data_IF_166856877440
#
_entry.id   IF_166856877440
#
_cell.length_a   1.000
_cell.length_b   1.000
_cell.length_c   1.000
_cell.angle_alpha   90.00
_cell.angle_beta   90.00
_cell.angle_gamma   90.00
#
_symmetry.space_group_name_H-M   'P 1'
#
loop_
_entity.id
_entity.type
_entity.pdbx_description
1 polymer ?
#
# COMPACT_ATOMS: atom_id res chain seq x y z
N UNK A 1 -1.02 -53.31 14.92
CA UNK A 1 -2.28 -53.72 15.72
C UNK A 1 -3.47 -53.06 15.94
N UNK A 2 -4.82 -52.60 15.32
CA UNK A 2 -5.66 -52.47 15.58
C UNK A 2 -6.46 -51.45 15.92
N UNK A 3 -7.27 -50.30 15.54
CA UNK A 3 -8.43 -50.53 14.73
C UNK A 3 -8.74 -49.13 14.20
N UNK A 4 -8.77 -49.06 12.82
CA UNK A 4 -9.83 -47.71 12.75
C UNK A 4 -11.71 -47.72 13.26
N UNK A 5 -12.09 -46.38 13.18
CA UNK A 5 -13.18 -46.15 13.36
C UNK A 5 -13.77 -44.85 12.55
N UNK A 6 -14.54 -45.01 11.47
CA UNK A 6 -15.16 -43.74 11.02
C UNK A 6 -16.72 -44.11 11.50
N UNK A 7 -16.81 -42.63 11.44
CA UNK A 7 -18.49 -42.50 11.57
C UNK A 7 -18.92 -41.22 10.52
N UNK A 8 -19.41 -41.83 9.89
CA UNK A 8 -19.99 -41.18 8.35
C UNK A 8 -21.85 -40.66 9.90
N UNK A 9 -22.29 -39.42 9.44
CA UNK A 9 -23.59 -38.94 9.60
C UNK A 9 -23.82 -38.60 8.72
N UNK A 10 -24.84 -39.09 8.02
CA UNK A 10 -25.57 -38.23 6.94
C UNK A 10 -26.98 -38.06 7.24
N UNK A 11 -27.66 -36.76 7.14
CA UNK A 11 -29.06 -36.06 7.32
C UNK A 11 -29.53 -35.30 6.20
N UNK A 12 -30.65 -36.04 6.37
CA UNK A 12 -31.36 -35.66 5.03
C UNK A 12 -32.39 -34.50 4.95
N UNK A 13 -32.28 -34.38 3.56
CA UNK A 13 -33.50 -33.00 3.07
C UNK A 13 -34.69 -33.08 3.61
N UNK A 14 -35.53 -32.41 3.66
CA UNK A 14 -37.24 -32.04 3.39
C UNK A 14 -37.31 -31.01 3.27
N UNK A 15 -37.68 -31.00 1.48
CA UNK A 15 -38.32 -29.89 0.80
C UNK A 15 -39.74 -30.22 1.55
N UNK A 16 -40.62 -28.78 1.50
CA UNK A 16 -41.94 -28.63 1.68
C UNK A 16 -42.09 -27.90 0.13
N UNK A 17 -43.11 -28.61 -0.33
CA UNK A 17 -43.45 -27.57 -1.27
C UNK A 17 -45.53 -27.40 -0.92
N UNK A 18 -45.66 -26.41 -0.92
CA UNK A 18 -47.27 -25.66 -0.58
C UNK A 18 -47.69 -25.35 -1.85
N UNK A 19 -48.77 -25.92 -2.89
CA UNK A 19 -49.97 -25.50 -4.04
C UNK A 19 -50.81 -24.68 -2.90
N UNK A 20 -51.33 -23.96 -4.07
CA UNK A 20 -52.65 -24.12 -4.59
C UNK A 20 -53.23 -22.55 -3.80
N UNK A 21 -54.08 -21.80 -4.61
CA UNK A 21 -55.17 -22.26 -5.66
C UNK A 21 -55.69 -20.94 -6.33
N UNK A 22 -56.39 -21.20 -7.40
CA UNK A 22 -56.66 -20.43 -8.43
C UNK A 22 -58.37 -20.28 -7.81
N UNK A 23 -58.68 -18.82 -8.14
CA UNK A 23 -60.10 -18.73 -8.06
C UNK A 23 -60.44 -17.04 -8.38
N UNK A 24 -61.28 -16.91 -9.42
CA UNK A 24 -62.49 -16.36 -9.89
C UNK A 24 -62.48 -14.66 -9.70
N UNK A 25 -62.70 -14.18 -11.38
CA UNK A 25 -63.28 -13.19 -12.15
C UNK A 25 -63.29 -11.97 -11.18
N UNK A 26 -63.52 -11.24 -11.96
CA UNK A 26 -64.24 -9.63 -11.20
C UNK A 26 -63.14 -8.49 -12.20
N UNK A 27 -63.95 -7.83 -13.37
CA UNK A 27 -63.66 -7.09 -14.20
C UNK A 27 -64.34 -5.37 -13.19
N UNK A 28 -63.76 -4.73 -13.31
CA UNK A 28 -63.99 -3.28 -13.09
C UNK A 28 -62.66 -2.11 -13.18
N UNK A 29 -63.16 -0.93 -14.08
CA UNK A 29 -62.21 -0.06 -14.66
C UNK A 29 -61.19 0.72 -14.02
N UNK A 30 -60.09 1.28 -14.65
CA UNK A 30 -59.85 2.58 -13.72
C UNK A 30 -58.92 3.36 -12.86
N UNK A 31 -58.05 3.32 -12.90
CA UNK A 31 -57.19 4.57 -13.01
C UNK A 31 -55.53 4.41 -12.51
N UNK A 32 -55.27 5.40 -13.52
CA UNK A 32 -53.66 5.61 -13.72
C UNK A 32 -53.21 6.18 -12.52
N UNK A 33 -52.00 4.88 -11.64
CA UNK A 33 -51.41 5.92 -10.57
C UNK A 33 -50.01 5.57 -11.06
N UNK A 34 -49.12 6.45 -11.29
CA UNK A 34 -48.16 5.96 -11.25
C UNK A 34 -47.37 6.06 -10.36
N UNK A 35 -47.10 4.78 -10.01
CA UNK A 35 -46.38 4.07 -8.51
C UNK A 35 -45.10 4.58 -9.45
N UNK A 36 -44.34 5.74 -8.85
CA UNK A 36 -42.59 5.61 -8.55
C UNK A 36 -42.17 4.11 -7.59
N UNK A 37 -41.64 3.98 -8.74
CA UNK A 37 -40.55 2.85 -7.95
C UNK A 37 -39.51 3.03 -7.05
N UNK A 38 -39.71 3.42 -6.20
CA UNK A 38 -38.95 3.67 -5.70
C UNK A 38 -37.90 2.28 -5.46
N UNK A 39 -36.60 2.57 -5.80
CA UNK A 39 -35.53 1.73 -6.49
C UNK A 39 -34.66 1.59 -5.08
N UNK A 40 -34.15 0.17 -4.94
CA UNK A 40 -33.79 0.07 -3.67
C UNK A 40 -32.36 0.44 -4.33
N UNK A 41 -31.74 1.41 -3.08
CA UNK A 41 -30.36 2.20 -3.06
C UNK A 41 -29.65 1.12 -3.87
N UNK A 42 -29.11 1.33 -4.93
CA UNK A 42 -28.06 0.43 -4.97
C UNK A 42 -26.93 0.13 -4.34
N UNK A 43 -26.83 -0.79 -3.95
CA UNK A 43 -25.80 -1.77 -2.77
C UNK A 43 -24.16 -0.82 -3.26
N UNK A 44 -23.96 -0.47 -2.69
CA UNK A 44 -22.36 -0.19 -2.90
C UNK A 44 -21.74 -0.99 -2.44
N UNK A 45 -20.38 -1.21 -3.65
CA UNK A 45 -19.57 -2.27 -3.77
C UNK A 45 -18.62 -1.58 -2.68
N UNK A 46 -18.33 -3.11 -1.94
CA UNK A 46 -17.34 -2.73 -0.83
C UNK A 46 -15.95 -3.46 -1.84
N UNK A 47 -14.75 -2.19 -1.68
CA UNK A 47 -13.69 -1.99 -1.92
C UNK A 47 -12.56 -2.70 -0.56
N UNK A 48 -11.43 -3.53 -0.96
CA UNK A 48 -10.79 -3.75 0.27
C UNK A 48 -9.34 -2.89 -0.67
N UNK A 49 -8.70 -2.24 0.62
CA UNK A 49 -7.74 -1.50 0.10
C UNK A 49 -6.26 -1.68 1.06
N UNK A 50 -5.35 -2.79 0.51
CA UNK A 50 -4.43 -3.14 1.06
C UNK A 50 -2.93 -2.17 1.44
N UNK A 51 -2.58 -2.15 2.46
CA UNK A 51 -1.94 -1.37 3.01
C UNK A 51 -0.32 -1.88 3.30
N UNK A 52 0.04 -2.11 4.87
CA UNK A 52 1.00 -2.35 5.14
C UNK A 52 1.16 -2.40 6.47
N UNK A 53 2.04 -2.62 7.38
CA UNK A 53 2.08 -2.87 8.84
C UNK A 53 1.52 -1.36 9.55
N UNK A 54 0.69 -2.16 10.50
CA UNK A 54 0.08 -0.78 11.58
C UNK A 54 0.99 0.26 11.83
N UNK A 55 2.06 -0.16 11.98
CA UNK A 55 3.53 0.86 12.38
C UNK A 55 3.87 1.91 11.04
N UNK A 56 3.42 1.23 9.84
CA UNK A 56 4.21 1.85 8.58
C UNK A 56 3.00 3.00 8.62
N UNK A 57 3.95 3.74 7.43
CA UNK A 57 2.50 5.17 6.35
C UNK A 57 1.42 4.64 6.32
N UNK A 58 1.65 3.73 5.12
CA UNK A 58 0.10 2.82 4.54
C UNK A 58 -0.61 3.04 4.79
N UNK A 59 -0.83 2.18 6.41
CA UNK A 59 -1.95 1.89 7.20
C UNK A 59 -2.39 3.45 7.60
N UNK A 60 -1.61 4.55 8.29
CA UNK A 60 -1.96 5.75 8.85
C UNK A 60 -2.92 6.10 7.95
N UNK A 61 -2.55 6.30 6.31
CA UNK A 61 -2.27 6.93 5.13
C UNK A 61 -4.17 6.43 4.67
N UNK A 62 -3.91 4.91 4.43
CA UNK A 62 -4.96 4.21 4.28
C UNK A 62 -6.18 4.19 4.98
N UNK A 63 -6.21 4.34 6.34
CA UNK A 63 -7.24 4.42 7.69
C UNK A 63 -7.76 5.91 7.47
N UNK A 64 -6.78 7.13 7.17
CA UNK A 64 -7.59 8.93 6.85
C UNK A 64 -8.20 8.80 5.56
N UNK A 65 -7.78 8.06 4.40
CA UNK A 65 -8.23 7.73 3.37
C UNK A 65 -9.63 6.97 3.21
N UNK A 66 -9.37 5.98 4.15
CA UNK A 66 -10.70 4.96 4.13
C UNK A 66 -11.85 6.20 4.82
N UNK A 67 -11.49 6.63 5.80
CA UNK A 67 -12.58 7.63 6.93
C UNK A 67 -13.22 8.89 5.85
N UNK A 68 -12.52 9.05 5.53
CA UNK A 68 -12.44 10.74 3.83
C UNK A 68 -13.38 9.72 3.49
N UNK A 69 -13.25 8.53 2.46
CA UNK A 69 -13.73 8.75 1.04
C UNK A 69 -15.40 7.75 1.50
N UNK A 70 -15.45 7.11 2.95
CA UNK A 70 -16.28 6.65 3.31
C UNK A 70 -18.05 7.64 3.37
N UNK A 71 -17.32 8.70 3.69
CA UNK A 71 -18.37 9.87 4.12
C UNK A 71 -18.97 10.19 2.81
N UNK A 72 -17.95 10.29 1.59
CA UNK A 72 -18.54 10.97 0.00
C UNK A 72 -18.65 9.84 -1.09
N UNK A 73 -18.16 9.14 -0.90
CA UNK A 73 -18.70 7.95 -1.82
C UNK A 73 -19.70 7.10 -2.00
N UNK A 74 -20.35 7.15 -3.22
CA UNK A 74 -21.98 6.97 -3.70
C UNK A 74 -21.70 5.63 -4.01
N UNK A 75 -20.78 5.04 -4.91
CA UNK A 75 -20.90 3.40 -5.57
C UNK A 75 -20.46 2.85 -4.45
N UNK A 76 -19.70 3.59 -3.90
CA UNK A 76 -18.31 2.04 -2.90
C UNK A 76 -17.89 2.38 -2.17
N UNK A 77 -17.82 1.63 -0.92
CA UNK A 77 -17.02 1.39 0.71
C UNK A 77 -16.14 1.28 0.42
N UNK A 78 -15.16 1.66 1.48
CA UNK A 78 -13.80 1.31 1.30
C UNK A 78 -13.29 0.44 2.82
N UNK A 79 -12.35 -0.48 2.82
CA UNK A 79 -12.27 -1.13 4.06
C UNK A 79 -10.58 -1.44 3.89
N UNK A 80 -9.82 -1.18 5.18
CA UNK A 80 -8.06 -0.97 5.02
C UNK A 80 -7.72 -1.98 5.47
N UNK A 81 -6.79 -3.05 5.19
CA UNK A 81 -6.59 -4.02 5.01
C UNK A 81 -4.65 -3.74 5.67
N UNK A 82 -4.19 -4.48 6.52
CA UNK A 82 -3.10 -4.37 6.85
C UNK A 82 -2.36 -6.03 6.25
N UNK A 83 -0.69 -5.77 5.21
CA UNK A 83 -0.21 -6.74 4.78
C UNK A 83 1.33 -6.58 4.99
N UNK A 84 1.99 -7.19 3.88
CA UNK A 84 3.51 -7.61 4.58
C UNK A 84 3.88 -6.61 3.20
N UNK A 85 3.01 -5.25 2.58
CA UNK A 85 3.14 -4.34 1.33
C UNK A 85 3.47 -4.75 0.00
N UNK A 86 4.13 -4.32 -0.85
CA UNK A 86 4.25 -3.81 -2.13
C UNK A 86 3.79 -5.28 -2.50
N UNK A 87 4.37 -6.18 -2.57
CA UNK A 87 4.41 -7.58 -3.40
C UNK A 87 3.48 -8.13 -3.40
N UNK A 88 2.76 -8.48 -1.58
CA UNK A 88 1.69 -9.17 -1.61
C UNK A 88 0.16 -8.22 -2.12
N UNK A 89 0.48 -6.71 -1.44
CA UNK A 89 -0.94 -6.08 -2.39
C UNK A 89 -0.60 -6.52 -4.23
N UNK A 90 0.32 -5.91 -4.59
CA UNK A 90 -0.18 -6.45 -6.21
C UNK A 90 -0.36 -7.44 -6.49
N UNK A 91 -0.24 -9.03 -5.78
CA UNK A 91 -0.79 -10.27 -5.81
C UNK A 91 -2.06 -10.38 -5.61
N UNK A 92 -2.40 -9.79 -4.26
CA UNK A 92 -3.75 -9.79 -3.67
C UNK A 92 -5.09 -9.26 -5.05
N UNK A 93 -4.22 -8.21 -5.77
CA UNK A 93 -4.89 -7.16 -6.54
C UNK A 93 -5.01 -8.48 -7.93
N UNK A 94 -4.06 -8.89 -8.17
CA UNK A 94 -4.47 -10.17 -9.48
C UNK A 94 -5.05 -11.29 -9.06
N UNK A 95 -4.82 -11.59 -7.76
CA UNK A 95 -6.10 -12.64 -7.21
C UNK A 95 -7.55 -12.18 -7.06
N UNK A 96 -7.76 -10.66 -6.92
CA UNK A 96 -8.96 -10.14 -6.68
C UNK A 96 -9.24 -10.48 -5.44
N UNK A 97 -8.28 -10.61 -4.14
CA UNK A 97 -8.67 -10.34 -2.82
C UNK A 97 -9.04 -8.83 -2.55
N UNK A 98 -7.82 -8.07 -2.85
CA UNK A 98 -8.00 -6.51 -3.31
C UNK A 98 -8.31 -5.78 -4.08
N UNK A 99 -9.12 -4.76 -4.24
CA UNK A 99 -9.54 -3.46 -5.40
C UNK A 99 -8.77 -2.28 -5.28
N UNK A 100 -8.02 -2.21 -4.03
CA UNK A 100 -7.05 -0.81 -4.24
C UNK A 100 -6.29 -1.11 -3.53
N UNK A 101 -4.71 -0.55 -3.55
CA UNK A 101 -3.87 -1.09 -2.80
C UNK A 101 -2.44 0.04 -2.83
N UNK A 102 -1.75 0.35 -1.65
CA UNK A 102 -0.54 1.33 -1.76
C UNK A 102 0.15 0.67 -1.97
N UNK A 103 0.95 1.01 -2.66
CA UNK A 103 2.66 -0.26 -3.61
C UNK A 103 3.58 1.23 -3.66
N UNK A 104 4.61 0.64 -3.73
CA UNK A 104 6.21 1.29 -4.53
C UNK A 104 5.98 1.99 -5.74
N UNK A 105 6.44 2.76 -6.41
CA UNK A 105 6.24 3.20 -7.62
C UNK A 105 7.16 1.71 -8.41
N UNK A 106 8.60 2.00 -8.10
CA UNK A 106 9.26 0.72 -8.80
C UNK A 106 9.12 -0.48 -8.41
N UNK A 107 8.14 -1.01 -7.19
CA UNK A 107 7.84 -2.16 -7.28
C UNK A 107 6.73 -2.52 -8.36
N UNK A 108 5.78 -1.49 -8.35
CA UNK A 108 4.65 -2.00 -8.87
C UNK A 108 5.35 -2.03 -11.02
N UNK A 109 6.18 -0.85 -11.12
CA UNK A 109 6.85 -1.36 -12.07
C UNK A 109 7.42 -2.44 -12.47
N UNK A 110 8.52 -3.08 -11.73
CA UNK A 110 8.91 -4.77 -11.65
C UNK A 110 7.58 -5.76 -11.64
N UNK A 111 6.53 -5.58 -10.87
CA UNK A 111 5.65 -6.33 -11.25
C UNK A 111 5.12 -6.76 -12.68
N UNK A 112 4.68 -4.81 -13.25
CA UNK A 112 4.25 -5.49 -14.61
C UNK A 112 5.46 -5.49 -15.90
N UNK A 113 6.70 -5.48 -15.32
CA UNK A 113 7.96 -6.08 -16.44
C UNK A 113 8.42 -7.78 -16.13
N UNK A 114 7.59 -8.05 -14.86
CA UNK A 114 8.37 -9.72 -14.30
C UNK A 114 9.66 -9.07 -13.85
N UNK A 115 9.86 -8.53 -13.41
CA UNK A 115 11.64 -8.40 -12.85
C UNK A 115 12.02 -8.55 -11.35
N UNK A 116 12.70 -8.08 -11.03
CA UNK A 116 13.26 -8.33 -9.42
C UNK A 116 12.54 -9.23 -8.43
N UNK A 117 12.09 -8.97 -7.79
CA UNK A 117 10.80 -9.94 -6.81
C UNK A 117 10.04 -10.28 -7.51
N UNK A 118 9.51 -10.37 -9.03
CA UNK A 118 8.61 -10.59 -9.71
C UNK A 118 9.21 -11.52 -10.84
N UNK A 119 10.24 -11.67 -10.76
CA UNK A 119 11.18 -12.90 -11.92
C UNK A 119 10.64 -13.85 -12.18
N UNK A 120 10.25 -14.05 -13.35
CA UNK A 120 9.45 -15.14 -14.31
C UNK A 120 7.53 -15.03 -14.13
N UNK A 121 7.54 -13.97 -13.29
CA UNK A 121 5.96 -13.67 -13.42
C UNK A 121 5.27 -12.09 -13.46
N UNK A 122 4.89 -11.91 -14.65
CA UNK A 122 4.42 -10.61 -14.77
C UNK A 122 2.59 -10.44 -14.05
N UNK A 123 2.89 -9.19 -13.11
CA UNK A 123 1.69 -8.72 -12.46
C UNK A 123 1.12 -7.97 -12.77
N UNK A 124 0.15 -7.55 -14.19
CA UNK A 124 0.18 -7.03 -14.63
C UNK A 124 -1.48 -5.68 -14.36
N UNK A 125 -1.96 -6.28 -13.09
CA UNK A 125 -3.56 -6.23 -12.98
C UNK A 125 -3.85 -4.75 -11.89
N UNK A 126 -2.53 -4.55 -11.17
CA UNK A 126 -2.20 -3.07 -10.53
C UNK A 126 -2.49 -2.01 -11.20
N UNK A 127 -3.56 -0.95 -11.72
CA UNK A 127 -3.54 -0.20 -12.27
C UNK A 127 -2.75 1.41 -11.73
N UNK A 128 -2.05 2.54 -12.12
CA UNK A 128 -2.04 3.40 -11.62
C UNK A 128 -3.05 4.22 -11.39
N UNK A 129 -3.50 5.17 -9.79
CA UNK A 129 -4.81 6.43 -9.53
C UNK A 129 -3.66 7.21 -9.36
N UNK A 130 -3.21 6.98 -8.47
CA UNK A 130 -2.51 8.63 -8.01
C UNK A 130 -0.50 8.23 -7.43
N UNK A 131 0.16 8.90 -7.33
CA UNK A 131 1.10 9.08 -6.93
C UNK A 131 0.67 10.22 -5.85
N UNK A 132 1.17 9.60 -4.29
CA UNK A 132 0.94 9.75 -2.97
C UNK A 132 1.89 10.80 -2.51
N UNK A 133 3.13 10.12 -2.01
CA UNK A 133 4.56 11.07 -1.65
C UNK A 133 5.40 9.93 -1.98
N UNK A 134 6.91 10.63 -1.11
CA UNK A 134 8.19 10.49 -1.19
C UNK A 134 7.97 9.41 0.03
N UNK A 135 8.53 7.99 -0.44
CA UNK A 135 9.01 6.91 0.71
C UNK A 135 10.51 6.90 0.74
N UNK A 136 10.96 7.48 2.23
CA UNK A 136 12.76 7.60 2.25
C UNK A 136 12.94 6.04 2.87
N UNK A 137 14.09 5.81 2.07
CA UNK A 137 14.79 4.61 2.47
C UNK A 137 15.46 5.07 3.71
N UNK A 138 15.04 4.36 5.08
CA UNK A 138 15.40 5.14 5.99
C UNK A 138 16.47 3.69 7.38
N UNK A 139 17.70 3.95 7.07
CA UNK A 139 18.39 2.68 8.03
C UNK A 139 18.31 3.68 9.44
N UNK A 140 17.95 2.87 10.71
CA UNK A 140 18.26 2.68 12.09
C UNK A 140 18.80 1.68 12.77
N UNK A 141 20.09 2.08 13.23
CA UNK A 141 20.79 1.32 14.01
C UNK A 141 21.23 1.42 15.40
N UNK A 142 21.28 0.84 16.00
CA UNK A 142 22.49 0.52 17.50
C UNK A 142 23.50 0.13 17.50
N UNK A 143 24.09 0.73 18.57
CA UNK A 143 25.36 0.31 19.02
C UNK A 143 26.55 0.94 18.38
N UNK A 144 26.37 2.13 17.68
CA UNK A 144 27.07 2.82 17.50
C UNK A 144 27.37 3.05 16.00
N UNK A 145 26.69 2.24 15.29
CA UNK A 145 26.66 2.19 13.07
C UNK A 145 25.84 3.06 13.13
N UNK A 146 27.33 3.82 11.82
CA UNK A 146 26.68 4.99 11.32
C UNK A 146 27.28 5.14 10.04
N UNK A 147 27.63 4.03 9.27
CA UNK A 147 27.33 3.48 8.03
C UNK A 147 27.26 2.24 7.52
N UNK A 148 26.95 2.30 5.80
CA UNK A 148 26.32 0.92 5.88
C UNK A 148 27.16 0.04 5.89
N UNK A 149 28.60 0.00 5.35
CA UNK A 149 29.81 -0.96 5.34
C UNK A 149 29.97 -1.49 6.70
N UNK A 150 29.24 -0.87 7.47
CA UNK A 150 29.07 -1.93 8.75
C UNK A 150 28.42 -2.65 9.46
N UNK A 151 27.69 -2.85 8.63
CA UNK A 151 26.34 -3.63 8.56
C UNK A 151 26.64 -4.94 8.33
N UNK A 152 27.97 -5.07 7.97
CA UNK A 152 28.60 -6.58 7.44
C UNK A 152 28.70 -6.87 8.86
N UNK A 153 28.05 -8.39 8.57
CA UNK A 153 28.02 -9.61 10.02
C UNK A 153 27.04 -8.99 11.02
N UNK A 154 26.34 -8.29 10.40
CA UNK A 154 25.50 -7.23 11.45
C UNK A 154 24.30 -8.44 11.25
N UNK A 155 23.11 -8.38 12.68
CA UNK A 155 21.81 -8.60 12.19
C UNK A 155 21.12 -7.64 11.83
N UNK A 156 20.71 -7.78 10.78
CA UNK A 156 20.02 -6.56 9.67
C UNK A 156 18.48 -6.79 9.39
N UNK A 157 17.06 -6.14 9.85
CA UNK A 157 16.06 -6.20 9.27
C UNK A 157 15.70 -5.86 7.71
N UNK A 158 15.56 -6.12 7.02
CA UNK A 158 15.63 -5.88 5.56
C UNK A 158 13.58 -5.45 5.41
N UNK A 159 12.82 -5.75 6.65
CA UNK A 159 11.42 -5.77 6.09
C UNK A 159 10.89 -7.08 6.12
N UNK A 160 9.88 -6.81 6.06
CA UNK A 160 8.89 -8.10 5.67
C UNK A 160 9.43 -8.84 4.41
N UNK A 161 9.12 -10.37 4.10
CA UNK A 161 9.93 -10.74 3.40
C UNK A 161 9.08 -10.65 1.92
N UNK A 162 9.23 -10.37 0.68
CA UNK A 162 8.70 -9.61 -0.54
C UNK A 162 8.40 -8.29 -0.22
N UNK A 163 8.64 -7.77 0.54
CA UNK A 163 7.98 -6.20 0.89
C UNK A 163 9.02 -4.98 -0.26
N UNK A 164 8.33 -4.44 -0.66
CA UNK A 164 8.82 -2.99 -1.14
C UNK A 164 10.94 -2.79 -0.52
N UNK A 165 10.58 -2.70 0.89
CA UNK A 165 11.48 -2.20 2.17
C UNK A 165 12.38 -3.46 1.40
N UNK A 166 12.49 -4.41 1.59
CA UNK A 166 13.72 -5.60 0.93
C UNK A 166 14.58 -5.18 -0.43
N UNK A 167 13.63 -4.88 -1.14
CA UNK A 167 13.72 -4.56 -2.48
C UNK A 167 14.77 -3.35 -2.62
N UNK A 168 14.58 -2.15 -1.51
CA UNK A 168 15.26 -0.69 -1.28
C UNK A 168 16.31 -1.53 -0.64
N UNK A 169 16.53 -2.67 0.47
CA UNK A 169 17.80 -2.48 1.02
C UNK A 169 18.82 -3.46 0.57
N UNK A 170 18.28 -4.09 -0.58
CA UNK A 170 19.42 -5.14 -1.37
C UNK A 170 19.91 -4.10 -2.58
N UNK A 171 18.69 -3.12 -3.22
CA UNK A 171 19.65 -2.13 -3.44
C UNK A 171 20.67 -1.08 -3.30
N UNK A 172 20.38 -0.49 -2.04
CA UNK A 172 21.48 0.35 -1.04
C UNK A 172 22.67 -0.84 -0.82
N UNK A 173 22.60 -2.02 -0.29
CA UNK A 173 23.68 -2.81 -0.45
C UNK A 173 24.56 -2.51 -1.19
N UNK A 174 24.04 -3.40 -2.50
CA UNK A 174 24.61 -3.11 -3.83
C UNK A 174 25.32 -2.08 -4.01
N UNK A 175 24.94 -0.93 -3.74
CA UNK A 175 25.33 0.56 -4.23
C UNK A 175 26.70 0.57 -3.17
N UNK A 176 26.78 -0.03 -2.07
CA UNK A 176 28.31 -0.37 -0.89
C UNK A 176 28.76 -1.70 -1.71
N UNK A 177 28.63 -2.53 -2.85
CA UNK A 177 29.18 -3.80 -2.73
C UNK A 177 29.30 -4.99 -1.97
N UNK A 178 28.15 -4.60 -1.44
CA UNK A 178 27.09 -6.03 -0.27
C UNK A 178 26.16 -6.70 -0.91
N UNK A 179 26.06 -7.94 -0.57
CA UNK A 179 24.42 -8.78 -0.80
C UNK A 179 23.79 -8.90 0.51
N UNK A 180 22.85 -9.81 0.81
CA UNK A 180 22.54 -10.16 1.96
C UNK A 180 23.04 -11.08 2.63
N UNK A 181 24.22 -12.14 1.80
CA UNK A 181 25.02 -12.48 1.99
C UNK A 181 26.01 -12.36 3.23
N UNK A 182 26.31 -10.78 3.08
CA UNK A 182 27.37 -10.16 3.89
C UNK A 182 26.87 -9.37 5.28
N UNK A 183 25.22 -9.72 5.49
CA UNK A 183 24.51 -9.54 6.69
C UNK A 183 23.94 -10.70 7.29
N UNK A 184 23.64 -10.80 8.48
CA UNK A 184 22.49 -11.40 8.63
C UNK A 184 20.88 -10.62 9.05
N UNK A 185 20.19 -11.50 7.83
CA UNK A 185 19.10 -11.38 7.28
C UNK A 185 17.77 -11.40 8.69
N UNK A 186 16.84 -10.46 8.90
CA UNK A 186 15.47 -10.12 9.53
C UNK A 186 14.76 -9.85 9.06
N UNK A 187 13.40 -10.93 9.03
CA UNK A 187 12.49 -10.44 8.47
C UNK A 187 11.36 -10.38 9.52
N UNK A 188 10.66 -8.65 9.14
CA UNK A 188 9.45 -8.62 10.36
C UNK A 188 8.83 -7.14 9.38
N UNK A 189 8.13 -6.82 9.91
CA UNK A 189 7.24 -5.62 10.02
C UNK A 189 7.87 -4.18 10.78
N UNK A 190 7.80 -3.10 10.59
CA UNK A 190 8.59 -2.34 10.83
C UNK A 190 8.42 -1.81 12.56
N UNK A 191 7.43 -2.80 13.19
CA UNK A 191 6.86 -2.60 14.58
C UNK A 191 8.16 -3.59 15.23
N UNK A 192 7.63 -4.76 14.99
CA UNK A 192 8.57 -6.17 15.38
C UNK A 192 10.49 -5.54 14.65
N UNK A 193 10.86 -4.55 13.85
CA UNK A 193 11.83 -4.32 13.98
C UNK A 193 12.22 -3.41 14.92
N UNK A 194 11.34 -2.34 15.14
CA UNK A 194 11.58 -1.20 16.55
C UNK A 194 11.70 -2.20 17.64
N UNK A 195 10.64 -2.83 18.17
CA UNK A 195 10.64 -4.05 19.21
C UNK A 195 12.33 -4.63 19.27
N UNK A 196 12.76 -5.82 18.22
CA UNK A 196 13.80 -6.18 18.48
C UNK A 196 15.25 -5.50 18.01
N UNK A 197 15.15 -3.63 18.07
CA UNK A 197 16.17 -3.03 18.08
C UNK A 197 16.50 -2.62 19.67
N UNK A 198 14.99 -2.36 20.67
CA UNK A 198 14.98 -1.81 21.59
C UNK A 198 15.39 -3.10 22.39
N UNK A 199 15.07 -4.20 21.96
CA UNK A 199 15.83 -5.24 22.73
C UNK A 199 17.29 -5.86 22.38
N UNK A 200 18.23 -5.40 21.80
CA UNK A 200 19.05 -5.78 20.95
C UNK A 200 19.30 -6.89 20.43
N UNK A 201 18.47 -7.32 19.76
CA UNK A 201 18.51 -8.92 18.97
C UNK A 201 18.65 -8.43 17.81
N UNK A 202 18.52 -7.16 16.66
CA UNK A 202 18.88 -6.85 15.61
C UNK A 202 20.04 -5.67 16.08
N UNK A 203 20.96 -5.68 14.98
CA UNK A 203 21.76 -4.01 14.90
C UNK A 203 21.25 -2.89 14.13
N UNK A 204 20.41 -3.11 12.94
CA UNK A 204 20.06 -2.59 12.34
C UNK A 204 18.76 -2.95 11.56
N UNK A 205 17.93 -1.97 11.42
CA UNK A 205 16.50 -1.89 10.41
C UNK A 205 16.59 -0.84 9.41
N UNK A 206 16.00 -1.82 8.04
CA UNK A 206 15.63 -0.70 6.69
C UNK A 206 14.36 -0.18 6.96
N UNK A 207 13.75 0.63 7.12
CA UNK A 207 12.22 1.39 6.65
C UNK A 207 12.12 2.30 5.80
N UNK A 208 11.26 1.58 4.52
CA UNK A 208 11.31 2.11 3.40
C UNK A 208 9.65 3.21 3.99
N UNK A 209 9.55 4.15 4.34
CA UNK A 209 8.34 4.79 4.57
C UNK A 209 8.25 6.16 4.22
N UNK A 210 7.25 6.92 4.39
CA UNK A 210 6.82 8.45 4.22
C UNK A 210 7.27 8.65 5.85
N UNK A 211 8.28 10.19 6.06
CA UNK A 211 8.94 10.26 7.16
C UNK A 211 8.39 11.28 7.61
N UNK A 212 8.21 11.50 9.03
CA UNK A 212 8.22 10.79 10.12
C UNK A 212 7.36 8.94 10.07
N UNK A 213 8.23 8.37 10.38
CA UNK A 213 7.50 7.20 10.62
C UNK A 213 6.98 6.77 11.87
N UNK A 214 6.05 6.07 12.25
CA UNK A 214 5.56 5.68 13.41
C UNK A 214 6.56 4.92 13.97
N UNK A 215 6.66 4.21 13.39
CA UNK A 215 7.71 2.81 14.44
C UNK A 215 9.53 3.42 14.37
N UNK A 216 9.50 4.52 13.72
CA UNK A 216 11.02 5.12 14.12
C UNK A 216 11.00 6.11 15.50
N UNK A 217 9.58 6.93 15.44
CA UNK A 217 9.22 7.86 16.04
C UNK A 217 9.02 7.44 17.57
N UNK A 218 8.69 5.82 17.65
CA UNK A 218 8.51 5.26 18.98
C UNK A 218 10.00 4.34 19.43
N UNK A 219 10.77 4.46 18.23
CA UNK A 219 12.38 3.94 18.81
C UNK A 219 12.79 5.48 19.46
N UNK A 220 12.90 6.30 18.69
CA UNK A 220 13.56 7.64 19.02
C UNK A 220 13.00 7.80 20.90
N UNK A 221 11.79 7.92 21.00
CA UNK A 221 11.09 8.22 21.98
C UNK A 221 10.99 7.01 23.03
N UNK A 222 11.95 6.30 23.02
CA UNK A 222 11.83 5.04 23.83
C UNK A 222 13.24 5.65 25.03
N UNK A 223 13.89 6.60 24.70
CA UNK A 223 15.29 6.63 25.44
C UNK A 223 16.27 5.66 25.12
N UNK A 224 16.55 5.24 23.91
CA UNK A 224 17.37 4.73 23.48
C UNK A 224 18.60 5.62 22.62
N UNK A 225 19.56 5.08 23.00
CA UNK A 225 20.49 5.38 21.92
C UNK A 225 20.27 4.64 20.47
N UNK A 226 20.54 5.68 19.46
CA UNK A 226 20.83 4.89 18.17
C UNK A 226 20.57 6.19 17.06
N UNK A 227 21.35 5.50 15.86
CA UNK A 227 21.21 6.13 14.86
C UNK A 227 20.69 6.20 13.60
N UNK A 228 20.71 7.29 12.91
CA UNK A 228 20.55 7.79 11.65
C UNK A 228 21.34 6.93 10.79
N UNK A 229 21.39 6.19 9.73
CA UNK A 229 22.58 5.81 8.99
C UNK A 229 22.82 6.72 7.81
N UNK A 230 22.99 7.41 7.56
CA UNK A 230 23.43 8.47 6.26
C UNK A 230 23.89 7.51 5.24
N UNK A 231 23.81 7.58 3.86
CA UNK A 231 24.05 7.46 2.48
C UNK A 231 25.27 8.09 2.51
N UNK A 232 26.28 7.81 1.24
CA UNK A 232 27.16 8.52 0.83
C UNK A 232 26.86 9.20 -0.41
N UNK A 233 27.27 9.99 -0.94
CA UNK A 233 26.42 10.88 -1.91
C UNK A 233 26.93 10.01 -3.27
N UNK A 234 28.12 9.65 -3.24
CA UNK A 234 28.40 8.08 -4.91
C UNK A 234 27.64 6.67 -4.18
N UNK A 235 27.06 6.63 -2.92
CA UNK A 235 25.98 5.76 -3.17
C UNK A 235 24.64 6.34 -3.75
N UNK A 236 24.52 7.58 -3.27
CA UNK A 236 22.83 8.29 -3.89
C UNK A 236 23.06 8.25 -5.71
N UNK A 237 24.17 8.68 -5.83
CA UNK A 237 24.82 8.71 -7.36
C UNK A 237 24.88 7.83 -7.90
N UNK A 238 25.15 6.60 -7.58
CA UNK A 238 24.64 5.32 -8.45
C UNK A 238 23.46 4.76 -8.44
N UNK A 239 22.29 4.75 -7.26
CA UNK A 239 21.28 4.46 -6.90
C UNK A 239 20.07 5.47 -7.69
N UNK A 240 20.60 6.44 -8.28
CA UNK A 240 19.31 7.07 -8.63
C UNK A 240 19.74 7.14 -10.54
N UNK A 241 21.30 7.02 -10.85
CA UNK A 241 21.62 6.36 -11.96
C UNK A 241 21.03 5.00 -12.79
N UNK A 242 21.10 4.07 -11.70
CA UNK A 242 20.93 2.90 -12.06
C UNK A 242 19.04 2.34 -11.93
N UNK A 243 18.68 3.12 -10.59
CA UNK A 243 17.26 2.75 -10.40
C UNK A 243 16.71 4.19 -10.50
N UNK A 244 15.60 4.08 -12.10
CA UNK A 244 15.13 5.20 -12.12
C UNK A 244 14.00 5.67 -10.96
N UNK A 245 13.57 4.66 -10.64
CA UNK A 245 12.41 5.03 -9.72
C UNK A 245 12.90 6.08 -7.93
N UNK A 246 14.48 5.89 -8.05
CA UNK A 246 14.90 6.39 -6.94
C UNK A 246 15.26 7.85 -7.28
N UNK A 247 15.00 8.59 -6.13
CA UNK A 247 15.16 10.06 -6.16
C UNK A 247 16.26 10.70 -4.70
N UNK A 248 17.03 11.25 -4.89
CA UNK A 248 17.89 12.06 -3.50
C UNK A 248 16.74 12.30 -2.73
N UNK A 249 16.35 12.33 -1.24
CA UNK A 249 15.84 12.99 -0.62
C UNK A 249 16.19 12.76 1.08
N UNK A 250 16.44 14.28 1.46
CA UNK A 250 17.27 13.59 2.68
C UNK A 250 16.64 14.06 4.10
N UNK A 251 16.60 13.35 4.79
CA UNK A 251 15.81 13.52 6.33
C UNK A 251 16.31 15.03 6.74
N UNK A 252 15.48 15.97 7.26
CA UNK A 252 16.24 17.41 7.84
C UNK A 252 16.48 17.17 9.34
N UNK A 253 17.22 17.78 9.82
CA UNK A 253 18.03 17.75 11.26
C UNK A 253 17.07 17.93 12.02
N UNK A 254 17.10 17.19 12.89
CA UNK A 254 15.93 17.23 13.85
C UNK A 254 14.47 16.27 14.20
N UNK A 255 14.82 15.52 12.38
CA UNK A 255 13.71 14.45 12.27
C UNK A 255 14.21 13.12 13.31
N UNK A 256 13.28 12.71 14.04
CA UNK A 256 13.27 11.91 15.13
C UNK A 256 14.05 12.48 16.30
N UNK A 257 14.71 13.62 16.86
CA UNK A 257 15.49 14.07 17.74
C UNK A 257 17.25 13.58 17.00
N UNK A 258 17.82 13.56 15.94
CA UNK A 258 18.75 13.38 15.40
C UNK A 258 19.13 15.00 14.71
N UNK A 259 20.09 15.44 15.62
CA UNK A 259 20.77 16.75 15.13
C UNK A 259 21.28 17.18 13.95
N UNK A 260 21.60 16.08 12.65
CA UNK A 260 22.11 16.16 11.55
C UNK A 260 21.46 15.54 10.56
N UNK A 261 21.33 16.56 9.34
CA UNK A 261 20.38 15.85 8.01
C UNK A 261 20.65 14.39 7.93
N UNK A 262 20.43 13.55 7.47
CA UNK A 262 20.43 12.47 7.22
C UNK A 262 19.94 11.95 5.67
N UNK A 263 21.18 12.05 5.06
CA UNK A 263 21.33 11.61 3.70
C UNK A 263 20.47 10.15 3.26
N UNK A 264 19.49 10.14 2.74
CA UNK A 264 18.50 9.22 1.74
C UNK A 264 18.64 9.19 -0.03
N UNK A 265 17.56 7.80 -0.24
CA UNK A 265 17.40 8.20 -1.52
C UNK A 265 15.40 7.77 -0.67
N UNK A 266 14.74 7.82 -2.13
CA UNK A 266 13.15 7.82 -1.66
C UNK A 266 12.87 7.25 -3.31
N UNK A 267 11.64 6.24 -2.92
CA UNK A 267 10.64 5.77 -3.80
C UNK A 267 9.44 6.55 -4.03
N UNK A 268 7.98 6.72 -5.04
CA UNK A 268 6.93 6.97 -4.74
C UNK A 268 6.24 5.84 -3.82
N UNK A 269 5.21 6.79 -3.05
CA UNK A 269 4.25 5.59 -2.34
C UNK A 269 2.99 6.39 -4.00
N UNK A 270 2.30 5.06 -4.68
CA UNK A 270 1.24 5.42 -5.14
C UNK A 270 -0.19 4.52 -4.57
N UNK A 271 -1.41 5.16 -4.95
CA UNK A 271 -2.61 4.68 -5.18
C UNK A 271 -2.82 3.72 -6.20
N UNK A 272 -3.22 2.12 -6.51
CA UNK A 272 -3.54 1.63 -7.25
C UNK A 272 -4.45 1.22 -7.17
N UNK A 273 -5.32 0.51 -8.62
CA UNK A 273 -7.01 0.09 -8.50
C UNK A 273 -6.41 -0.93 -9.56
N UNK A 274 -7.40 -2.21 -8.91
CA UNK A 274 -7.62 -3.66 -10.06
C UNK A 274 -8.04 -3.14 -11.38
N UNK A 275 -7.56 -3.86 -12.36
CA UNK A 275 -8.26 -3.66 -13.96
C UNK A 275 -9.40 -3.79 -13.46
N UNK A 276 -10.09 -4.80 -12.96
CA UNK A 276 -11.58 -5.37 -12.62
C UNK A 276 -11.93 -4.51 -11.88
N UNK A 277 -11.60 -3.61 -11.32
CA UNK A 277 -13.11 -2.31 -11.01
C UNK A 277 -13.81 -1.57 -12.18
N UNK A 278 -14.50 -1.29 -11.91
CA UNK A 278 -15.10 -0.42 -13.19
C UNK A 278 -15.10 0.81 -13.12
N UNK A 279 -14.87 1.45 -14.61
CA UNK A 279 -14.10 2.60 -14.33
C UNK A 279 -15.19 3.94 -14.13
N UNK A 280 -16.11 3.53 -13.94
CA UNK A 280 -16.96 4.50 -12.70
C UNK A 280 -16.87 5.15 -11.70
N UNK A 281 -16.93 3.72 -10.73
CA UNK A 281 -16.63 3.19 -9.36
C UNK A 281 -14.78 4.15 -9.16
N UNK A 282 -13.45 3.66 -10.16
CA UNK A 282 -12.30 4.43 -9.70
C UNK A 282 -12.46 6.19 -10.84
N UNK A 283 -13.48 6.03 -11.52
CA UNK A 283 -13.31 7.93 -11.59
C UNK A 283 -14.17 8.54 -10.54
N UNK A 284 -15.05 7.80 -9.95
CA UNK A 284 -15.91 8.56 -8.33
C UNK A 284 -14.46 8.53 -7.23
N UNK A 285 -14.10 7.15 -6.92
CA UNK A 285 -12.88 7.78 -6.13
C UNK A 285 -11.74 8.64 -6.62
N UNK A 286 -11.08 8.95 -8.17
CA UNK A 286 -10.23 9.38 -8.06
C UNK A 286 -11.01 10.60 -7.68
N UNK A 287 -12.29 11.49 -8.12
CA UNK A 287 -12.56 12.51 -8.07
C UNK A 287 -12.89 13.14 -6.85
N UNK A 288 -13.67 11.94 -5.99
CA UNK A 288 -13.67 12.26 -4.64
C UNK A 288 -12.26 12.90 -4.19
N UNK A 289 -11.21 11.86 -4.18
CA UNK A 289 -9.69 12.06 -3.61
C UNK A 289 -9.72 13.62 -4.08
N UNK A 290 -9.38 14.01 -5.21
CA UNK A 290 -8.86 15.81 -5.67
C UNK A 290 -10.02 16.13 -4.14
N UNK A 291 -11.37 16.34 -5.09
CA UNK A 291 -12.05 17.13 -4.36
C UNK A 291 -12.19 17.50 -3.12
N UNK A 292 -11.80 16.50 -2.53
CA UNK A 292 -11.26 16.28 -0.35
C UNK A 292 -9.95 16.37 -0.01
N UNK A 293 -9.27 17.03 -0.67
CA UNK A 293 -7.40 17.15 -0.38
C UNK A 293 -7.28 17.80 0.84
N UNK A 294 -8.37 18.69 1.65
CA UNK A 294 -8.19 19.45 2.57
C UNK A 294 -8.43 18.48 3.76
N UNK A 295 -9.54 17.93 3.64
CA UNK A 295 -10.04 16.91 4.69
C UNK A 295 -9.31 15.63 5.02
N UNK A 296 -8.21 14.87 3.76
CA UNK A 296 -7.49 14.04 3.64
C UNK A 296 -6.27 14.58 4.48
N UNK A 297 -6.03 16.45 4.12
CA UNK A 297 -4.54 16.78 4.82
C UNK A 297 -4.86 16.81 6.10
N UNK A 298 -6.00 17.00 6.89
CA UNK A 298 -6.42 17.13 8.37
C UNK A 298 -6.11 15.80 9.23
N UNK A 299 -6.57 14.05 8.30
CA UNK A 299 -6.61 13.45 8.34
C UNK A 299 -5.26 12.98 8.45
N UNK A 300 -4.56 12.77 7.65
CA UNK A 300 -2.94 12.72 7.16
C UNK A 300 -2.30 13.69 6.97
N UNK A 301 -1.00 14.13 7.59
CA UNK A 301 -0.21 14.84 6.57
C UNK A 301 0.48 14.93 5.34
N UNK A 302 0.89 13.60 5.13
CA UNK A 302 0.98 12.81 3.45
C UNK A 302 0.10 12.84 2.46
N UNK A 303 -0.98 13.40 2.90
CA UNK A 303 -1.93 14.04 1.82
C UNK A 303 -1.95 15.13 1.37
N UNK A 304 -1.04 16.32 2.57
CA UNK A 304 -0.83 17.85 2.03
C UNK A 304 0.12 17.81 0.85
N UNK A 305 -0.02 18.88 -0.12
CA UNK A 305 0.95 18.63 -1.08
C UNK A 305 0.41 17.76 -2.59
N UNK A 306 0.14 16.90 -2.06
CA UNK A 306 -0.58 16.14 -3.07
C UNK A 306 -1.76 17.04 -3.83
N UNK A 307 -1.55 16.83 -5.27
CA UNK A 307 -1.97 17.46 -6.27
C UNK A 307 -2.59 16.81 -7.35
N UNK A 308 -3.68 17.17 -8.24
CA UNK A 308 -3.63 15.85 -9.33
C UNK A 308 -2.78 16.03 -10.15
N UNK A 309 -2.15 17.19 -10.46
CA UNK A 309 -0.98 17.17 -11.86
C UNK A 309 0.32 16.38 -10.64
N UNK A 310 0.86 16.35 -9.99
CA UNK A 310 2.12 15.52 -9.25
C UNK A 310 1.77 13.62 -9.02
N UNK A 311 0.09 13.83 -9.16
CA UNK A 311 -0.25 12.66 -8.60
C UNK A 311 -0.68 11.83 -10.09
N UNK A 312 -0.82 12.18 -11.37
CA UNK A 312 -0.61 11.64 -12.54
C UNK A 312 0.50 11.57 -13.51
N UNK A 313 1.68 12.45 -12.63
CA UNK A 313 3.24 12.61 -13.25
C UNK A 313 4.00 11.53 -12.71
N UNK A 314 4.68 11.12 -13.88
CA UNK A 314 5.59 10.01 -13.88
C UNK A 314 5.20 8.24 -13.60
N UNK A 315 3.35 8.27 -13.98
CA UNK A 315 3.34 7.19 -13.99
C UNK A 315 3.72 5.54 -14.21
N UNK A 316 3.92 4.94 -13.53
CA UNK A 316 5.08 3.94 -13.26
C UNK A 316 4.72 2.61 -14.52
N UNK A 317 3.18 2.72 -14.60
CA UNK A 317 2.89 1.81 -15.61
C UNK A 317 1.13 2.23 -15.51
N UNK A 318 0.44 1.61 -16.43
CA UNK A 318 -0.55 2.16 -17.04
C UNK A 318 -1.45 2.76 -16.04
N UNK A 319 -2.37 4.02 -16.20
CA UNK A 319 -3.52 4.71 -15.87
C UNK A 319 -4.67 4.24 -15.76
N UNK A 320 -5.53 3.52 -14.44
CA UNK A 320 -6.95 2.86 -14.54
C UNK A 320 -7.82 4.03 -15.46
N UNK A 321 -8.44 3.66 -16.50
CA UNK A 321 -9.32 3.84 -17.14
C UNK A 321 -10.45 5.43 -16.28
N UNK A 322 -10.57 4.77 -15.45
CA UNK A 322 -11.65 5.64 -14.41
C UNK A 322 -10.30 7.30 -13.98
N UNK A 323 -9.43 6.55 -13.34
CA UNK A 323 -8.26 7.86 -13.29
C UNK A 323 -8.20 8.63 -14.75
N UNK A 324 -7.92 7.76 -15.36
CA UNK A 324 -7.40 8.70 -16.55
C UNK A 324 -8.33 9.71 -17.20
N UNK A 325 -9.79 9.30 -16.81
CA UNK A 325 -11.09 10.15 -17.14
C UNK A 325 -11.08 11.40 -16.35
N UNK A 326 -11.03 11.12 -15.51
CA UNK A 326 -10.60 12.45 -14.26
C UNK A 326 -9.82 13.11 -14.68
N UNK A 327 -8.37 12.64 -14.65
CA UNK A 327 -7.49 13.68 -15.38
C UNK A 327 -7.24 14.21 -16.58
N UNK A 328 -8.42 13.76 -17.85
CA UNK A 328 -8.61 14.18 -18.40
C UNK A 328 -9.90 14.73 -19.16
N UNK A 329 -10.82 14.82 -17.90
CA UNK A 329 -11.63 15.85 -17.84
C UNK A 329 -11.08 17.66 -17.27
N UNK A 330 -10.46 17.56 -16.21
CA UNK A 330 -9.83 18.38 -15.86
C UNK A 330 -8.80 18.81 -16.49
N UNK A 331 -8.13 18.33 -17.42
CA UNK A 331 -7.36 18.86 -18.68
C UNK A 331 -5.74 18.71 -18.10
N UNK A 332 -5.29 17.89 -17.33
CA UNK A 332 -4.18 17.69 -17.04
C UNK A 332 -3.45 16.47 -18.13
N UNK A 333 -4.78 15.74 -18.78
CA UNK A 333 -3.93 14.57 -19.92
C UNK A 333 -4.32 14.69 -20.83
N UNK A 334 -3.77 14.14 -22.28
CA UNK A 334 -5.09 14.58 -23.42
C UNK A 334 -5.87 13.23 -23.51
N UNK A 335 -6.71 13.78 -24.26
CA UNK A 335 -8.06 12.50 -24.62
C UNK A 335 -7.65 11.08 -25.39
#
# INVERSE_FOLDING_TARGET
MKKKLALVLAMAVTASLALTSCGGGGTTSGSDTSGSQGGTPAQKQNLVLDTGGTTGTYYAVGSAFQTTMNNVLTLSSLTTANTGASKQNIQDITDGVAQLAIVQSDALAYAHAGESLFEGTVEDKALWVAGLYNETVQITAIGGITSVEALRGKSVCVGDQGSGTEFNAIQVLEAYGMTEDDIKVVYTDFGGASEMLKQGQIDAAFTVAGAPTTAITELATSGMDFSMVSLTQEAVDYLTEKYPFLVQENLPAGTYGVDTETVCVATKAVLVASADVSEDVVYELTKAMFENMDALGEGHDKFKGVTAELACADAAVDIHPGALRYYQEIGLLAE
#
